data_IF_290490187940
#
_entry.id   IF_290490187940
#
_cell.length_a   1.000
_cell.length_b   1.000
_cell.length_c   1.000
_cell.angle_alpha   90.00
_cell.angle_beta   90.00
_cell.angle_gamma   90.00
#
_symmetry.space_group_name_H-M   'P 1'
#
loop_
_entity.id
_entity.type
_entity.pdbx_description
1 polymer ?
#
# COMPACT_ATOMS: atom_id res chain seq x y z
N UNK A 1 -63.28 -13.94 41.50
CA UNK A 1 -63.99 -13.00 40.66
C UNK A 1 -62.33 -12.17 40.59
N UNK A 2 -61.99 -11.81 39.40
CA UNK A 2 -61.96 -10.30 38.95
C UNK A 2 -60.08 -10.05 39.73
N UNK A 3 -58.81 -10.62 39.12
CA UNK A 3 -58.24 -10.24 38.71
C UNK A 3 -58.06 -8.77 38.58
N UNK A 4 -56.76 -8.13 38.72
CA UNK A 4 -55.48 -7.25 37.80
C UNK A 4 -55.06 -5.79 38.49
N UNK A 5 -53.99 -5.83 38.77
CA UNK A 5 -52.61 -4.57 38.41
C UNK A 5 -52.66 -3.57 38.53
N UNK A 6 -50.97 -3.31 38.98
CA UNK A 6 -50.14 -2.38 38.77
C UNK A 6 -49.15 -1.81 39.69
N UNK A 7 -48.38 -2.07 40.07
CA UNK A 7 -46.66 -1.48 40.09
C UNK A 7 -46.92 0.01 40.69
N UNK A 8 -46.04 0.62 41.12
CA UNK A 8 -45.03 1.74 41.15
C UNK A 8 -43.54 1.56 42.21
N UNK A 9 -43.16 1.46 41.47
CA UNK A 9 -41.43 1.94 41.28
C UNK A 9 -40.81 2.78 42.54
N UNK A 10 -40.14 2.31 43.22
CA UNK A 10 -38.75 3.03 43.57
C UNK A 10 -37.36 2.01 44.18
N UNK A 11 -36.45 1.21 43.58
CA UNK A 11 -35.69 0.59 44.54
C UNK A 11 -34.12 1.48 43.42
N UNK A 12 -34.04 2.64 43.90
CA UNK A 12 -32.73 3.28 43.14
C UNK A 12 -31.86 2.85 43.89
N UNK A 13 -30.73 1.77 43.45
CA UNK A 13 -29.65 1.13 43.72
C UNK A 13 -28.62 0.56 43.01
N UNK A 14 -27.55 1.50 42.25
CA UNK A 14 -26.49 1.24 41.40
C UNK A 14 -25.79 -0.18 41.86
N UNK A 15 -25.69 -1.05 40.92
CA UNK A 15 -24.59 -1.73 40.75
C UNK A 15 -24.10 -1.69 39.47
N UNK A 16 -23.23 -0.65 38.94
CA UNK A 16 -23.29 -1.32 37.41
C UNK A 16 -21.42 -2.17 37.52
N UNK A 17 -21.95 -2.86 37.00
CA UNK A 17 -20.42 -4.01 37.10
C UNK A 17 -20.38 -4.30 35.79
N UNK A 18 -19.48 -3.80 34.81
CA UNK A 18 -19.44 -4.20 33.53
C UNK A 18 -18.51 -5.57 32.98
N UNK A 19 -19.21 -6.14 31.94
CA UNK A 19 -18.72 -7.24 31.63
C UNK A 19 -17.37 -7.06 31.38
N UNK A 20 -16.63 -7.85 31.36
CA UNK A 20 -14.94 -7.86 30.69
C UNK A 20 -14.49 -9.20 30.61
N UNK A 21 -14.50 -9.81 29.75
CA UNK A 21 -13.74 -10.60 29.01
C UNK A 21 -12.55 -10.79 28.35
N UNK A 22 -11.79 -10.67 29.38
CA UNK A 22 -10.24 -10.95 28.87
C UNK A 22 -9.58 -11.95 28.10
N UNK A 23 -10.55 -12.14 26.63
CA UNK A 23 -9.85 -12.77 25.69
C UNK A 23 -8.86 -11.78 25.17
N UNK A 24 -7.71 -11.31 26.31
CA UNK A 24 -6.27 -11.40 25.74
C UNK A 24 -5.71 -12.40 24.39
N UNK A 25 -6.34 -12.48 23.94
CA UNK A 25 -5.67 -13.12 22.46
C UNK A 25 -4.23 -12.24 22.17
N UNK A 26 -3.54 -12.23 22.86
CA UNK A 26 -2.03 -12.16 22.84
C UNK A 26 -1.54 -12.58 21.06
N UNK A 27 -2.17 -11.24 20.59
CA UNK A 27 -2.01 -11.15 18.86
C UNK A 27 -0.52 -10.40 18.98
N UNK A 28 0.41 -11.43 18.79
CA UNK A 28 1.35 -10.92 18.07
C UNK A 28 1.34 -9.79 17.10
N UNK A 29 1.03 -8.64 17.80
CA UNK A 29 1.25 -7.91 16.01
C UNK A 29 2.71 -8.28 15.45
N UNK A 30 2.72 -9.11 15.26
CA UNK A 30 4.10 -9.35 13.90
C UNK A 30 3.92 -8.43 13.31
N UNK A 31 4.61 -7.34 13.62
CA UNK A 31 4.59 -6.05 12.68
C UNK A 31 5.75 -6.70 11.59
N UNK A 32 5.01 -6.94 10.64
CA UNK A 32 5.91 -7.37 9.55
C UNK A 32 6.41 -6.00 8.68
N UNK A 33 7.69 -5.89 9.00
CA UNK A 33 8.52 -4.84 8.83
C UNK A 33 8.68 -4.98 6.93
N UNK A 34 7.94 -3.93 6.82
CA UNK A 34 7.96 -3.60 4.98
C UNK A 34 9.93 -3.53 4.75
N UNK A 35 9.98 -4.62 3.70
CA UNK A 35 11.76 -4.63 3.23
C UNK A 35 12.05 -3.43 2.52
N UNK A 36 12.77 -2.92 2.81
CA UNK A 36 13.92 -2.11 1.33
C UNK A 36 14.39 -3.18 0.09
N UNK A 37 13.51 -2.85 -1.13
CA UNK A 37 14.15 -3.70 -2.23
C UNK A 37 15.11 -2.44 -3.14
N UNK A 38 15.83 -3.10 -3.17
CA UNK A 38 17.13 -2.29 -4.76
C UNK A 38 16.55 -1.84 -5.78
N UNK A 39 16.12 -0.94 -6.11
CA UNK A 39 15.87 -0.25 -7.43
C UNK A 39 16.57 -0.65 -8.59
N UNK A 40 18.22 -1.19 -8.50
CA UNK A 40 18.95 -1.53 -9.37
C UNK A 40 18.50 -2.76 -10.34
N UNK A 41 17.85 -3.94 -9.59
CA UNK A 41 17.40 -4.94 -10.53
C UNK A 41 16.32 -4.30 -11.74
N UNK A 42 15.71 -3.69 -11.00
CA UNK A 42 14.56 -2.93 -12.26
C UNK A 42 14.97 -1.81 -13.22
N UNK A 43 16.25 -1.63 -12.89
CA UNK A 43 16.79 -0.35 -13.55
C UNK A 43 17.53 -1.06 -14.99
N UNK A 44 18.13 -2.17 -14.28
CA UNK A 44 18.71 -3.18 -15.20
C UNK A 44 17.90 -4.19 -16.10
N UNK A 45 16.74 -4.26 -15.84
CA UNK A 45 15.50 -5.06 -16.31
C UNK A 45 14.98 -4.23 -17.38
N UNK A 46 15.12 -3.20 -16.92
CA UNK A 46 14.57 -1.80 -18.56
C UNK A 46 15.24 -1.63 -19.60
N UNK A 47 16.85 -2.12 -18.81
CA UNK A 47 17.61 -1.27 -19.61
C UNK A 47 18.15 -2.31 -20.84
N UNK A 48 18.36 -3.67 -20.12
CA UNK A 48 18.69 -5.31 -20.86
C UNK A 48 17.65 -5.71 -22.07
N UNK A 49 16.28 -5.04 -21.73
CA UNK A 49 15.08 -5.20 -22.45
C UNK A 49 15.48 -4.27 -23.73
N UNK A 50 15.18 -5.20 -25.06
CA UNK A 50 15.52 -4.49 -26.36
C UNK A 50 14.25 -2.62 -26.66
N UNK A 51 12.54 -3.35 -25.72
CA UNK A 51 11.80 -2.50 -25.85
C UNK A 51 11.57 -1.60 -24.49
N UNK A 52 12.57 -1.80 -23.92
CA UNK A 52 12.79 -1.07 -22.77
C UNK A 52 11.71 -1.42 -21.72
N UNK A 53 10.95 -2.49 -21.43
CA UNK A 53 9.93 -3.06 -20.20
C UNK A 53 10.46 -4.09 -19.63
N UNK A 54 10.22 -4.04 -18.07
CA UNK A 54 10.38 -4.59 -17.60
C UNK A 54 8.93 -5.03 -16.18
N UNK A 55 8.80 -6.21 -15.80
CA UNK A 55 7.60 -6.36 -14.76
C UNK A 55 8.22 -6.32 -13.50
N UNK A 56 7.61 -5.76 -12.79
CA UNK A 56 7.62 -5.96 -11.19
C UNK A 56 7.92 -7.20 -10.72
N UNK A 57 6.95 -8.05 -11.12
CA UNK A 57 6.92 -9.53 -10.53
C UNK A 57 8.38 -10.50 -11.04
N UNK A 58 8.50 -10.22 -12.10
CA UNK A 58 10.00 -10.76 -12.72
C UNK A 58 11.20 -10.23 -12.11
N UNK A 59 10.89 -9.47 -11.85
CA UNK A 59 12.17 -8.34 -10.61
C UNK A 59 12.37 -8.85 -9.60
N UNK A 60 11.70 -8.85 -9.07
CA UNK A 60 11.05 -9.10 -7.37
C UNK A 60 9.98 -10.01 -6.83
N UNK A 61 10.02 -10.96 -7.10
CA UNK A 61 8.73 -12.35 -7.17
C UNK A 61 7.64 -12.45 -8.08
N UNK A 62 7.18 -13.15 -7.81
CA UNK A 62 5.51 -13.45 -8.79
C UNK A 62 4.36 -12.63 -8.93
N UNK A 63 4.00 -12.15 -9.99
CA UNK A 63 3.21 -11.53 -10.14
C UNK A 63 1.53 -11.12 -9.23
N UNK A 64 1.65 -12.59 -8.61
CA UNK A 64 0.50 -12.77 -7.68
C UNK A 64 1.10 -12.59 -6.36
N UNK A 65 2.40 -12.37 -6.07
CA UNK A 65 2.69 -12.21 -4.58
C UNK A 65 2.30 -10.94 -4.51
N UNK A 66 2.03 -9.72 -5.12
CA UNK A 66 1.40 -8.49 -4.98
C UNK A 66 0.05 -7.92 -5.53
N UNK A 67 -0.56 -7.48 -5.05
CA UNK A 67 -2.43 -7.39 -5.21
C UNK A 67 -2.53 -5.71 -5.54
N UNK A 68 -1.34 -4.69 -4.88
CA UNK A 68 -1.37 -3.65 -5.57
C UNK A 68 -0.12 -3.04 -5.87
N UNK A 69 0.47 -2.32 -6.67
CA UNK A 69 1.31 -0.94 -6.22
C UNK A 69 0.98 0.61 -6.08
N UNK A 70 1.42 1.03 -4.95
CA UNK A 70 1.48 2.68 -5.06
C UNK A 70 2.46 3.31 -5.02
N UNK A 71 2.72 4.43 -5.74
CA UNK A 71 3.29 5.58 -6.06
C UNK A 71 3.27 6.66 -4.54
N UNK A 72 4.67 6.75 -4.34
CA UNK A 72 4.69 7.76 -3.39
C UNK A 72 5.70 9.13 -3.86
N UNK A 73 5.60 10.13 -4.23
CA UNK A 73 6.18 11.17 -4.50
C UNK A 73 6.53 12.00 -3.16
N UNK A 74 7.19 12.92 -3.12
CA UNK A 74 7.96 13.64 -1.95
C UNK A 74 6.74 14.72 -1.54
N UNK A 75 5.89 14.88 -2.13
CA UNK A 75 4.99 16.05 -2.26
C UNK A 75 3.47 15.36 -1.97
N UNK A 76 3.17 14.13 -1.99
CA UNK A 76 1.92 13.36 -1.74
C UNK A 76 1.88 13.71 -0.11
N UNK A 77 0.44 13.67 0.10
CA UNK A 77 -0.21 13.52 0.79
C UNK A 77 -0.25 12.60 1.48
N UNK A 78 0.02 12.15 3.23
CA UNK A 78 -0.16 11.12 3.41
C UNK A 78 -2.07 10.25 3.22
N UNK A 79 -2.49 10.95 3.38
CA UNK A 79 -4.24 10.51 3.69
C UNK A 79 -4.33 10.08 1.40
N UNK A 80 -3.94 10.66 0.92
CA UNK A 80 -3.99 9.97 -0.88
C UNK A 80 -2.96 9.31 -0.30
N UNK A 81 -1.82 8.43 -0.29
CA UNK A 81 -1.21 7.11 -0.03
C UNK A 81 -1.90 6.45 0.72
N UNK A 82 -2.83 6.45 1.99
CA UNK A 82 -3.58 5.70 2.77
C UNK A 82 -4.70 5.50 1.71
N UNK A 83 -5.52 6.31 1.21
CA UNK A 83 -6.69 6.13 0.49
C UNK A 83 -6.16 4.57 -0.72
N UNK A 84 -5.57 5.49 -1.47
CA UNK A 84 -4.67 4.24 -2.65
C UNK A 84 -4.19 2.83 -1.63
N UNK A 85 -4.07 2.84 -0.49
CA UNK A 85 -3.39 1.08 -0.01
C UNK A 85 -4.41 0.90 0.38
N UNK A 86 -5.79 1.35 0.87
CA UNK A 86 -7.19 0.98 1.21
C UNK A 86 -6.90 0.64 2.80
N UNK A 87 -5.49 1.02 3.55
CA UNK A 87 -5.60 0.86 5.13
C UNK A 87 -4.65 1.59 5.68
N UNK A 88 -4.65 2.58 6.60
CA UNK A 88 -3.70 3.18 7.63
C UNK A 88 -2.34 2.63 7.87
N UNK A 89 -1.35 3.31 7.21
CA UNK A 89 -0.35 2.52 6.90
C UNK A 89 0.42 4.70 7.76
N UNK A 90 1.61 4.46 8.58
CA UNK A 90 2.55 5.50 9.16
C UNK A 90 3.71 5.93 8.19
N UNK A 91 3.38 6.81 7.20
CA UNK A 91 4.41 6.87 6.20
C UNK A 91 5.24 7.94 6.67
N UNK A 92 5.43 9.05 7.59
CA UNK A 92 6.56 9.67 8.52
C UNK A 92 7.36 8.72 8.91
N UNK A 93 7.01 7.73 9.87
CA UNK A 93 7.97 6.54 9.93
C UNK A 93 8.91 5.59 9.50
N UNK A 94 8.08 4.98 7.85
CA UNK A 94 8.53 4.04 7.35
C UNK A 94 9.23 4.52 5.99
N UNK A 95 8.88 5.95 5.53
CA UNK A 95 9.29 6.46 4.17
C UNK A 95 10.08 7.60 4.55
N UNK A 96 11.48 7.33 5.09
CA UNK A 96 12.36 8.07 4.78
C UNK A 96 13.04 8.68 3.75
N UNK A 97 11.97 9.49 2.83
CA UNK A 97 11.80 10.03 1.61
C UNK A 97 12.74 11.12 1.90
N UNK A 98 14.25 11.34 2.40
CA UNK A 98 14.87 12.05 3.24
C UNK A 98 15.22 12.99 2.27
N UNK A 99 15.11 13.12 0.67
CA UNK A 99 14.83 14.25 -0.43
C UNK A 99 14.37 14.55 -1.55
N UNK A 100 13.38 14.96 -2.06
CA UNK A 100 13.14 15.80 -3.00
C UNK A 100 12.56 15.39 -4.15
N UNK A 101 14.33 14.64 -4.38
CA UNK A 101 14.72 13.55 -5.98
C UNK A 101 14.44 12.50 -5.71
N UNK A 102 13.80 12.14 -4.66
CA UNK A 102 12.98 10.45 -4.44
C UNK A 102 11.74 10.22 -4.36
N UNK A 103 11.32 9.55 -5.56
CA UNK A 103 10.12 8.56 -5.31
C UNK A 103 9.80 7.38 -4.54
N UNK A 104 9.18 6.47 -4.24
CA UNK A 104 9.33 5.59 -4.01
C UNK A 104 7.73 4.50 -4.39
N UNK A 105 8.46 3.34 -4.75
CA UNK A 105 7.01 2.30 -4.68
C UNK A 105 6.75 1.27 -3.79
N UNK A 106 5.26 1.34 -3.04
CA UNK A 106 4.78 0.46 -1.98
C UNK A 106 4.17 -0.64 -2.56
N UNK A 107 4.86 -1.66 -2.51
CA UNK A 107 4.28 -3.04 -2.91
C UNK A 107 3.49 -3.46 -1.91
N UNK A 108 2.25 -3.94 -2.19
CA UNK A 108 1.25 -4.34 -1.29
C UNK A 108 0.76 -5.93 -1.19
N UNK A 109 0.27 -6.36 -0.24
CA UNK A 109 -0.32 -7.94 -0.46
C UNK A 109 -1.53 -7.75 0.52
N UNK A 110 -2.77 -7.73 0.10
CA UNK A 110 -3.80 -7.67 1.20
C UNK A 110 -3.65 -6.38 2.31
N UNK A 111 -3.73 -6.16 3.38
CA UNK A 111 -3.19 -4.85 4.26
C UNK A 111 -2.29 -4.48 4.82
N UNK A 112 -1.00 -5.29 4.29
CA UNK A 112 0.00 -4.47 4.30
C UNK A 112 1.32 -4.41 3.20
N UNK A 113 1.79 -3.41 3.18
CA UNK A 113 3.27 -3.15 2.44
C UNK A 113 4.39 -4.15 2.69
N UNK A 114 4.24 -5.26 1.17
CA UNK A 114 5.46 -6.23 1.64
C UNK A 114 6.52 -5.53 0.83
N UNK A 115 6.65 -4.96 0.40
CA UNK A 115 7.66 -4.45 -0.03
C UNK A 115 7.98 -2.65 -0.45
N UNK A 116 9.30 -1.91 -0.57
CA UNK A 116 9.60 -0.75 -0.56
C UNK A 116 10.73 -0.74 -1.62
N UNK A 117 10.68 -0.05 -2.80
CA UNK A 117 11.11 0.31 -3.56
C UNK A 117 11.74 1.79 -3.62
N UNK A 118 12.59 2.32 -3.09
CA UNK A 118 13.12 3.86 -3.34
C UNK A 118 13.49 3.73 -4.56
N UNK A 119 12.82 5.09 -5.46
CA UNK A 119 13.68 5.20 -6.64
C UNK A 119 14.38 6.89 -6.89
N UNK A 120 15.56 7.04 -7.60
CA UNK A 120 15.97 7.96 -7.79
C UNK A 120 15.17 8.84 -8.96
N UNK A 121 14.64 9.96 -8.74
CA UNK A 121 13.98 10.69 -9.99
C UNK A 121 14.62 10.50 -11.29
N UNK A 122 15.78 10.70 -11.27
CA UNK A 122 17.13 10.84 -12.32
C UNK A 122 17.14 8.94 -13.39
N UNK A 123 16.54 7.87 -12.44
CA UNK A 123 16.70 6.84 -12.86
C UNK A 123 15.36 5.95 -13.69
N UNK A 124 14.09 6.29 -12.28
CA UNK A 124 12.72 6.34 -12.95
C UNK A 124 11.73 7.86 -12.89
N UNK A 125 11.57 8.41 -13.54
CA UNK A 125 10.73 9.61 -13.12
C UNK A 125 9.04 9.04 -12.36
N UNK A 126 8.76 8.58 -11.43
CA UNK A 126 7.73 8.28 -10.89
C UNK A 126 6.20 8.98 -10.84
N UNK A 127 6.89 10.81 -10.88
CA UNK A 127 5.95 11.56 -10.58
C UNK A 127 5.37 12.63 -11.83
N UNK A 128 5.26 11.94 -13.10
CA UNK A 128 4.65 13.06 -14.18
C UNK A 128 3.68 12.64 -14.08
N UNK A 129 2.61 14.01 -14.46
CA UNK A 129 1.71 14.44 -14.22
C UNK A 129 0.47 13.89 -14.92
N UNK A 130 0.99 12.90 -16.10
CA UNK A 130 0.17 11.46 -16.96
C UNK A 130 0.25 10.53 -16.45
N UNK A 131 0.59 9.99 -15.18
CA UNK A 131 0.73 8.40 -14.91
C UNK A 131 -0.25 8.09 -14.05
N UNK A 132 -0.77 6.67 -13.80
CA UNK A 132 -0.99 6.33 -12.78
C UNK A 132 -0.22 6.31 -11.40
N UNK A 133 -1.13 6.91 -10.50
CA UNK A 133 -0.95 7.05 -9.01
C UNK A 133 -0.97 5.51 -8.32
N UNK A 134 -1.81 5.25 -8.26
CA UNK A 134 -1.80 3.75 -8.29
C UNK A 134 -2.79 2.48 -8.56
N UNK A 135 -2.12 1.47 -8.69
CA UNK A 135 -2.43 0.65 -9.36
C UNK A 135 -3.02 -0.91 -8.63
N UNK A 136 -4.14 -1.53 -9.02
CA UNK A 136 -4.76 -2.38 -8.54
C UNK A 136 -4.03 -3.71 -9.19
N UNK A 137 -4.11 -4.62 -8.78
CA UNK A 137 -3.87 -6.20 -9.99
C UNK A 137 -4.93 -7.59 -9.47
N UNK A 138 -5.96 -7.60 -10.49
CA UNK A 138 -6.69 -8.77 -10.36
C UNK A 138 -5.40 -10.07 -11.11
N UNK A 139 -5.68 -10.72 -10.43
CA UNK A 139 -5.29 -12.28 -10.70
C UNK A 139 -4.72 -12.35 -12.43
N UNK A 140 -3.67 -12.85 -12.54
CA UNK A 140 -3.23 -12.58 -14.03
C UNK A 140 -2.72 -11.28 -14.58
N UNK A 141 -3.47 -10.46 -14.08
CA UNK A 141 -2.77 -9.02 -14.48
C UNK A 141 -1.05 -8.66 -14.04
N UNK A 142 -0.67 -7.30 -14.54
CA UNK A 142 0.49 -8.01 -14.64
C UNK A 142 1.14 -6.12 -14.26
N UNK A 143 2.03 -5.78 -13.66
CA UNK A 143 2.40 -4.19 -13.81
C UNK A 143 3.80 -4.27 -14.39
N UNK A 144 3.64 -3.74 -15.40
CA UNK A 144 5.16 -3.30 -16.46
C UNK A 144 5.62 -1.69 -16.17
N UNK A 145 6.50 -1.52 -16.12
CA UNK A 145 7.80 -0.77 -16.47
C UNK A 145 8.12 -0.56 -17.52
N UNK A 146 7.58 0.79 -18.16
CA UNK A 146 8.03 0.96 -19.61
C UNK A 146 9.02 2.58 -19.46
N UNK A 147 10.13 2.38 -19.77
CA UNK A 147 10.62 3.83 -20.27
C UNK A 147 9.77 4.25 -20.96
N UNK A 148 9.03 5.47 -20.81
CA UNK A 148 7.55 6.06 -21.59
C UNK A 148 8.34 6.88 -22.84
N UNK A 149 7.74 6.93 -23.39
CA UNK A 149 6.88 7.47 -24.99
C UNK A 149 6.91 8.47 -25.26
N UNK A 150 6.43 9.27 -24.09
CA UNK A 150 6.30 10.73 -24.10
C UNK A 150 7.38 11.61 -24.52
N UNK A 151 6.22 13.09 -24.91
CA UNK A 151 7.62 13.98 -25.28
C UNK A 151 8.51 14.36 -24.62
N UNK A 152 8.76 13.84 -23.15
CA UNK A 152 9.40 14.11 -22.13
C UNK A 152 10.42 13.19 -21.85
N UNK A 153 10.19 11.81 -22.84
CA UNK A 153 10.88 10.56 -22.16
C UNK A 153 10.95 10.16 -20.66
N UNK A 154 9.67 10.70 -20.09
CA UNK A 154 9.58 10.11 -18.75
C UNK A 154 9.57 8.36 -18.45
N UNK A 155 9.90 7.66 -17.67
CA UNK A 155 9.77 6.33 -17.02
C UNK A 155 8.69 6.38 -16.36
N UNK A 156 7.29 5.13 -16.66
CA UNK A 156 6.21 5.04 -16.02
C UNK A 156 6.06 3.79 -16.00
N UNK A 157 4.56 3.50 -14.75
CA UNK A 157 4.22 1.91 -15.50
C UNK A 157 2.76 2.00 -15.94
N UNK A 158 2.56 0.56 -16.14
CA UNK A 158 0.98 0.66 -16.70
C UNK A 158 0.85 -0.84 -16.41
N UNK A 159 -0.22 -1.16 -15.78
CA UNK A 159 -1.11 -1.81 -16.12
C UNK A 159 -1.58 -3.37 -17.13
N UNK A 160 -1.15 -4.47 -17.43
CA UNK A 160 -1.41 -4.93 -18.76
C UNK A 160 -1.91 -6.71 -18.15
N UNK A 161 -2.51 -6.91 -19.10
CA UNK A 161 -3.20 -8.18 -19.14
C UNK A 161 -2.31 -9.00 -19.72
N UNK A 162 -2.42 -10.58 -18.49
CA UNK A 162 -1.33 -11.05 -19.34
C UNK A 162 -1.83 -12.25 -20.15
#
# INVERSE_FOLDING_TARGET
MLIKTKAKTAIFGALWLAGLMSLTACGEHDQMQSVRLSAEPLVQAIETNPERIATLGSVYGDKTAFDRAVNVCPYTDVADVERDLGFAWDLAAKLALDDESRGSILLVQGQQVSGIIALARADIDLCPADFEFAAQLAPGQRLEFARGVDAAGATGWTVVRG
#
